data_IF_004870844088
#
_entry.id   IF_004870844088
#
_cell.length_a   1.000
_cell.length_b   1.000
_cell.length_c   1.000
_cell.angle_alpha   90.00
_cell.angle_beta   90.00
_cell.angle_gamma   90.00
#
_symmetry.space_group_name_H-M   'P 1'
#
loop_
_entity.id
_entity.type
_entity.pdbx_description
1 polymer ?
#
# COMPACT_ATOMS: atom_id res chain seq x y z
N UNK A 1 15.46 -15.29 11.00
CA UNK A 1 16.45 -14.24 11.36
C UNK A 1 17.61 -14.26 10.35
N UNK A 2 18.19 -12.69 10.21
CA UNK A 2 19.45 -12.43 8.95
C UNK A 2 20.16 -11.79 9.35
N UNK A 3 21.21 -11.17 8.81
CA UNK A 3 21.77 -9.84 8.97
C UNK A 3 21.09 -8.84 8.69
N UNK A 4 21.07 -7.89 9.52
CA UNK A 4 20.43 -6.59 9.11
C UNK A 4 20.67 -5.95 7.57
N UNK A 5 20.08 -5.06 6.80
CA UNK A 5 20.63 -4.58 5.89
C UNK A 5 21.20 -3.18 6.12
N UNK A 6 21.88 -2.83 4.91
CA UNK A 6 23.16 -1.47 5.41
C UNK A 6 21.43 -0.66 5.97
N UNK A 7 20.56 0.00 5.38
CA UNK A 7 19.51 0.90 6.11
C UNK A 7 19.00 0.58 6.99
N UNK A 8 18.73 -0.47 7.55
CA UNK A 8 18.10 -0.96 8.59
C UNK A 8 19.23 -0.53 10.00
N UNK A 9 20.61 -1.18 9.92
CA UNK A 9 21.27 -0.97 10.41
C UNK A 9 21.62 0.54 10.53
N UNK A 10 21.79 1.36 9.77
CA UNK A 10 21.93 2.95 10.32
C UNK A 10 20.47 3.77 10.25
N UNK A 11 19.77 3.08 10.25
CA UNK A 11 18.43 3.63 11.22
C UNK A 11 18.49 2.90 12.61
N UNK A 12 19.22 1.95 12.73
CA UNK A 12 18.81 1.56 14.14
C UNK A 12 20.25 2.61 15.03
N UNK A 13 21.13 2.61 14.26
CA UNK A 13 22.49 3.29 14.82
C UNK A 13 22.36 4.31 14.85
N UNK A 14 21.71 5.43 14.38
CA UNK A 14 20.83 6.64 14.24
C UNK A 14 20.01 7.25 15.02
N UNK A 15 20.03 6.30 15.99
CA UNK A 15 17.99 6.02 16.92
C UNK A 15 17.04 6.13 16.71
N UNK A 16 17.04 5.83 15.25
CA UNK A 16 15.73 5.56 14.67
C UNK A 16 14.49 6.47 15.19
N UNK A 17 13.52 6.19 15.20
CA UNK A 17 12.30 7.23 15.50
C UNK A 17 12.05 7.93 17.12
N UNK A 18 12.84 7.74 17.54
CA UNK A 18 13.14 8.09 19.14
C UNK A 18 14.02 9.37 19.27
N UNK A 19 14.04 9.64 18.29
CA UNK A 19 15.25 11.04 18.16
C UNK A 19 14.45 12.03 17.16
N UNK A 20 14.80 13.24 16.97
CA UNK A 20 14.33 14.48 16.03
C UNK A 20 15.07 14.18 14.81
N UNK A 21 14.50 14.62 13.18
CA UNK A 21 14.97 14.59 12.15
C UNK A 21 16.66 15.23 12.35
N UNK A 22 16.87 16.52 13.08
CA UNK A 22 18.04 16.88 13.42
C UNK A 22 19.15 16.65 14.06
N UNK A 23 18.60 15.93 14.94
CA UNK A 23 18.97 14.47 15.48
C UNK A 23 19.76 13.80 14.73
N UNK A 24 18.77 12.92 13.69
CA UNK A 24 19.12 11.65 13.15
C UNK A 24 19.97 11.58 12.34
N UNK A 25 20.23 12.97 11.68
CA UNK A 25 21.07 13.38 10.08
C UNK A 25 22.54 13.78 11.21
N UNK A 26 23.22 13.59 12.32
CA UNK A 26 24.17 13.82 12.97
C UNK A 26 24.90 12.42 12.35
N UNK A 27 26.20 12.57 12.35
CA UNK A 27 27.25 11.27 13.00
C UNK A 27 27.00 9.99 14.03
N UNK A 28 26.37 10.86 14.96
CA UNK A 28 25.61 9.59 16.16
C UNK A 28 24.54 10.40 16.91
N UNK A 29 23.87 9.57 17.83
CA UNK A 29 22.81 9.81 17.96
C UNK A 29 22.28 10.69 19.37
N UNK A 30 23.64 10.99 19.91
CA UNK A 30 24.26 11.47 21.45
C UNK A 30 24.07 13.09 21.24
N UNK A 31 23.99 13.32 22.04
CA UNK A 31 23.92 15.01 22.70
C UNK A 31 25.37 15.43 22.92
N UNK A 32 26.00 14.31 23.60
CA UNK A 32 27.17 14.79 24.05
C UNK A 32 28.48 13.50 23.25
N UNK A 33 29.88 14.02 23.31
CA UNK A 33 30.82 12.87 22.84
C UNK A 33 30.19 11.51 22.45
N UNK A 34 30.90 10.45 21.96
CA UNK A 34 30.34 9.21 22.25
C UNK A 34 31.14 8.37 23.25
N UNK A 35 32.06 9.07 24.08
CA UNK A 35 32.52 8.58 24.93
C UNK A 35 31.24 7.86 25.74
N UNK A 36 31.38 6.61 26.53
CA UNK A 36 29.99 6.35 27.48
C UNK A 36 29.50 5.73 26.84
N UNK A 37 29.31 5.67 25.55
CA UNK A 37 28.34 5.35 24.77
C UNK A 37 28.71 3.98 23.93
N UNK A 38 30.22 3.86 23.61
CA UNK A 38 30.42 3.14 22.62
C UNK A 38 32.26 3.10 22.67
N UNK A 39 32.78 1.75 22.35
CA UNK A 39 33.93 1.71 22.50
C UNK A 39 34.63 1.79 21.43
N UNK A 40 35.95 2.44 21.13
CA UNK A 40 36.55 3.45 19.86
C UNK A 40 37.67 3.48 20.80
N UNK A 41 39.18 3.16 20.01
CA UNK A 41 40.51 2.95 20.38
C UNK A 41 41.11 3.56 21.80
N UNK A 42 40.81 4.78 22.72
CA UNK A 42 40.82 5.27 23.70
C UNK A 42 39.85 4.82 24.39
N UNK A 43 39.06 4.63 24.76
CA UNK A 43 37.93 4.44 25.39
C UNK A 43 38.28 2.73 25.60
N UNK A 44 38.46 2.23 24.28
CA UNK A 44 38.46 0.55 24.70
C UNK A 44 39.98 -0.10 25.05
N UNK A 45 40.91 0.78 25.14
CA UNK A 45 42.43 0.81 25.28
C UNK A 45 42.58 -0.40 24.45
N UNK A 46 42.35 -0.36 22.61
CA UNK A 46 42.55 -0.95 21.15
C UNK A 46 42.16 -2.49 21.79
N UNK A 47 41.22 -2.88 22.36
CA UNK A 47 40.60 -4.53 23.08
C UNK A 47 39.62 -4.49 22.16
N UNK A 48 38.84 -5.36 21.86
CA UNK A 48 37.15 -5.93 22.27
C UNK A 48 36.80 -5.56 22.94
N UNK A 49 35.65 -5.71 23.77
CA UNK A 49 35.28 -4.86 25.11
C UNK A 49 33.86 -6.22 24.64
N UNK A 50 33.19 -6.54 26.33
CA UNK A 50 31.94 -7.22 26.27
C UNK A 50 31.06 -6.45 25.95
N UNK A 51 30.53 -6.86 25.16
CA UNK A 51 28.92 -6.51 24.63
C UNK A 51 28.30 -5.93 26.24
N UNK A 52 27.48 -4.55 25.84
CA UNK A 52 26.40 -4.13 26.91
C UNK A 52 27.18 -4.09 28.41
N UNK A 53 28.44 -3.65 28.29
CA UNK A 53 29.13 -3.73 29.42
C UNK A 53 28.45 -2.29 30.12
N UNK A 54 28.25 -2.52 31.96
CA UNK A 54 28.03 -1.29 32.71
C UNK A 54 28.20 -0.41 32.55
N UNK A 55 29.63 0.11 32.04
CA UNK A 55 30.14 1.30 31.98
C UNK A 55 29.72 2.23 30.74
N UNK A 56 28.65 1.16 29.81
CA UNK A 56 28.32 1.98 28.46
C UNK A 56 27.07 2.28 28.70
N UNK A 57 25.93 3.66 28.46
CA UNK A 57 24.41 3.78 28.20
C UNK A 57 24.26 3.02 26.37
N UNK A 58 23.03 2.83 26.32
CA UNK A 58 22.83 2.52 25.32
C UNK A 58 22.26 3.25 24.43
N UNK A 59 22.38 3.49 23.02
CA UNK A 59 21.06 4.29 21.77
C UNK A 59 20.28 4.73 22.25
N UNK A 60 19.08 5.80 21.91
CA UNK A 60 17.86 5.87 21.94
C UNK A 60 17.24 5.10 21.93
N UNK A 61 17.25 3.87 21.05
CA UNK A 61 16.79 2.72 20.63
C UNK A 61 16.87 1.66 22.12
N UNK A 62 17.58 1.69 22.84
CA UNK A 62 18.63 0.74 24.02
C UNK A 62 19.22 0.02 23.35
N UNK A 63 20.06 -0.14 22.36
CA UNK A 63 21.17 -0.49 21.22
C UNK A 63 22.25 -0.28 22.28
N UNK A 64 23.63 -1.64 22.11
CA UNK A 64 24.31 -0.79 22.43
C UNK A 64 26.01 -1.62 21.49
N UNK A 65 27.03 -0.85 21.57
CA UNK A 65 27.67 -1.38 20.62
C UNK A 65 27.84 -1.02 18.95
N UNK A 66 26.81 -0.12 19.15
CA UNK A 66 26.25 0.05 17.06
C UNK A 66 27.60 1.02 16.28
N UNK A 67 28.39 2.04 17.84
CA UNK A 67 29.08 2.57 16.82
C UNK A 67 30.00 2.46 17.36
N UNK A 68 31.59 1.16 17.24
CA UNK A 68 32.72 0.43 17.68
C UNK A 68 32.59 -0.93 18.11
N UNK A 69 33.45 -1.23 19.25
CA UNK A 69 33.48 -2.22 19.65
C UNK A 69 34.05 -3.42 18.68
N UNK A 70 33.33 -3.68 17.79
CA UNK A 70 33.59 -4.52 16.30
C UNK A 70 32.95 -3.92 15.09
N UNK A 71 33.30 -4.03 13.99
CA UNK A 71 32.75 -3.12 12.52
C UNK A 71 31.29 -5.25 12.44
N UNK A 72 30.33 -4.71 12.13
CA UNK A 72 29.48 -5.34 11.94
C UNK A 72 29.02 -5.75 10.69
N UNK A 73 28.56 -6.89 9.85
CA UNK A 73 28.52 -7.21 8.66
C UNK A 73 26.65 -7.06 8.45
N UNK A 74 26.47 -6.60 7.50
CA UNK A 74 25.20 -5.77 7.09
C UNK A 74 24.84 -7.26 5.75
N UNK A 75 23.88 -7.42 5.74
CA UNK A 75 23.07 -7.84 4.44
C UNK A 75 23.07 -6.50 2.63
N UNK A 76 24.14 -7.17 1.89
CA UNK A 76 24.21 -6.15 0.78
C UNK A 76 25.79 -6.47 0.38
N UNK A 77 26.11 -6.12 -0.75
CA UNK A 77 27.38 -5.86 -1.77
C UNK A 77 27.74 -4.50 -1.17
N UNK A 78 28.68 -3.93 -1.59
CA UNK A 78 29.62 -2.38 -1.05
C UNK A 78 29.15 -2.03 -2.34
N UNK A 79 28.67 -1.30 -2.76
CA UNK A 79 28.29 -0.39 -4.27
C UNK A 79 28.59 0.95 -4.10
N UNK A 80 28.42 1.67 -5.01
CA UNK A 80 28.46 3.39 -5.01
C UNK A 80 27.39 3.39 -6.30
N UNK A 81 26.27 4.39 -5.35
CA UNK A 81 24.88 4.91 -6.00
C UNK A 81 25.30 5.20 -7.17
N UNK A 82 26.36 5.51 -7.84
CA UNK A 82 26.17 6.43 -9.42
C UNK A 82 26.65 5.30 -10.48
N UNK A 83 25.58 5.31 -11.20
CA UNK A 83 25.27 4.36 -12.60
C UNK A 83 25.96 3.46 -13.49
N UNK A 84 27.70 3.15 -12.77
CA UNK A 84 28.72 2.31 -13.55
C UNK A 84 29.28 1.35 -12.51
N UNK A 85 29.01 1.21 -11.09
CA UNK A 85 29.62 0.66 -10.32
C UNK A 85 30.02 -1.03 -10.36
N UNK A 86 31.36 -1.54 -10.30
CA UNK A 86 31.38 -2.69 -10.16
C UNK A 86 31.25 -2.93 -8.79
N UNK A 87 30.30 -4.21 -8.77
CA UNK A 87 30.11 -4.87 -6.91
C UNK A 87 31.48 -5.43 -6.03
N UNK A 88 31.37 -4.43 -5.07
CA UNK A 88 32.43 -5.00 -4.36
C UNK A 88 32.08 -6.04 -3.25
N UNK A 89 32.76 -6.27 -2.12
CA UNK A 89 32.51 -7.30 -1.16
C UNK A 89 31.49 -6.86 -0.20
N UNK A 90 31.17 -8.17 1.07
CA UNK A 90 29.89 -7.51 1.91
C UNK A 90 30.68 -6.09 2.04
N UNK A 91 29.24 -5.61 2.94
CA UNK A 91 29.20 -4.13 3.54
C UNK A 91 29.49 -4.02 5.03
N UNK A 92 30.11 -3.77 5.54
CA UNK A 92 30.48 -3.21 7.44
C UNK A 92 30.37 -2.34 7.56
N UNK A 93 30.00 -1.90 8.98
CA UNK A 93 29.29 -0.96 9.30
C UNK A 93 29.83 -0.54 11.10
N UNK A 94 29.70 0.34 11.55
CA UNK A 94 29.73 0.64 12.89
C UNK A 94 31.32 1.37 13.33
N UNK A 95 32.64 0.96 12.42
CA UNK A 95 33.46 1.11 12.71
C UNK A 95 34.42 -0.26 13.68
N UNK A 96 35.49 -0.44 14.41
CA UNK A 96 35.89 -0.99 15.85
C UNK A 96 36.27 -0.66 16.56
N UNK A 97 36.58 -1.35 17.61
CA UNK A 97 37.22 -0.55 18.64
C UNK A 97 38.85 -0.05 18.61
N UNK A 98 39.37 -0.01 17.57
CA UNK A 98 40.63 0.31 17.13
C UNK A 98 40.81 1.54 16.60
N UNK A 99 39.63 2.53 16.47
CA UNK A 99 38.81 3.34 14.94
C UNK A 99 39.49 4.80 16.04
N UNK A 100 39.66 6.05 15.36
CA UNK A 100 39.97 7.01 16.17
C UNK A 100 38.37 7.70 16.86
N UNK A 101 37.82 8.05 17.09
CA UNK A 101 36.70 8.78 17.50
C UNK A 101 35.85 9.79 16.61
N UNK A 102 36.59 10.10 15.52
CA UNK A 102 36.45 10.84 14.26
C UNK A 102 35.86 9.97 13.62
N UNK A 103 36.10 8.79 13.48
CA UNK A 103 35.64 7.68 12.49
C UNK A 103 34.32 6.77 13.13
N UNK A 104 34.05 6.89 14.26
CA UNK A 104 33.07 6.11 14.92
C UNK A 104 32.07 7.22 14.38
N UNK A 105 30.95 7.00 13.72
CA UNK A 105 29.85 7.01 12.51
C UNK A 105 29.31 6.05 12.38
N UNK A 106 27.38 6.90 12.08
CA UNK A 106 26.84 6.08 11.57
C UNK A 106 26.72 6.18 10.54
N UNK A 107 27.39 7.05 9.24
CA UNK A 107 27.73 6.73 8.34
C UNK A 107 29.09 6.33 8.01
N UNK A 108 29.49 6.06 8.24
CA UNK A 108 30.99 5.10 7.90
C UNK A 108 30.43 4.15 7.02
N UNK A 109 31.06 3.31 6.08
CA UNK A 109 30.79 2.21 5.58
C UNK A 109 32.30 2.35 4.87
N UNK A 110 32.22 0.73 5.40
CA UNK A 110 33.34 -0.30 4.90
C UNK A 110 33.54 -1.51 4.36
N UNK A 111 33.97 -1.84 3.36
CA UNK A 111 33.75 -2.90 2.39
C UNK A 111 34.97 -4.10 3.43
N UNK A 112 34.16 -5.66 3.50
CA UNK A 112 34.67 -6.44 3.83
C UNK A 112 34.95 -7.80 2.53
N UNK A 113 36.36 -7.70 2.33
CA UNK A 113 36.99 -8.76 1.47
C UNK A 113 36.91 -10.32 1.91
N UNK A 114 35.59 -11.05 1.90
CA UNK A 114 35.24 -12.30 2.26
C UNK A 114 36.35 -13.27 1.64
N UNK A 115 37.33 -13.03 0.85
CA UNK A 115 38.24 -14.03 0.12
C UNK A 115 39.60 -13.54 0.08
N UNK A 116 41.07 -13.91 0.56
CA UNK A 116 42.38 -13.57 0.00
C UNK A 116 42.50 -13.46 -1.52
N UNK A 117 43.42 -13.06 -2.43
CA UNK A 117 43.83 -13.36 -3.40
C UNK A 117 43.66 -15.03 -3.94
N UNK A 118 44.04 -15.92 -2.98
CA UNK A 118 44.25 -16.70 -3.24
C UNK A 118 43.11 -18.02 -3.21
N UNK A 119 42.10 -17.56 -3.10
CA UNK A 119 40.78 -18.27 -2.31
C UNK A 119 40.55 -18.26 -1.44
N UNK A 120 41.77 -18.36 0.02
CA UNK A 120 41.14 -18.66 1.44
C UNK A 120 40.29 -17.39 1.58
N UNK A 121 39.34 -17.87 2.67
CA UNK A 121 38.43 -16.84 3.79
C UNK A 121 39.41 -16.01 4.61
N UNK A 122 39.02 -15.00 4.18
CA UNK A 122 39.33 -14.07 5.44
C UNK A 122 38.38 -13.87 6.50
N UNK A 123 39.29 -14.00 7.54
CA UNK A 123 38.50 -13.48 8.97
C UNK A 123 39.22 -12.34 9.91
N UNK A 124 38.14 -11.03 9.84
CA UNK A 124 39.20 -9.95 10.39
C UNK A 124 38.59 -10.34 11.86
N UNK A 125 39.79 -10.44 13.33
CA UNK A 125 39.17 -10.22 14.19
C UNK A 125 38.30 -8.72 14.92
N UNK A 126 38.39 -8.13 14.22
CA UNK A 126 37.44 -6.66 14.53
C UNK A 126 35.89 -7.12 14.03
N UNK A 127 35.81 -7.73 12.83
CA UNK A 127 34.30 -7.81 12.37
C UNK A 127 33.90 -8.79 12.79
N UNK A 128 32.33 -8.44 13.53
CA UNK A 128 31.27 -9.06 14.00
C UNK A 128 30.33 -9.36 13.12
N UNK A 129 28.82 -9.39 13.75
CA UNK A 129 27.53 -9.40 13.00
C UNK A 129 26.54 -8.94 14.46
N UNK A 130 25.12 -8.52 13.68
CA UNK A 130 24.41 -8.53 15.00
C UNK A 130 23.26 -8.64 13.59
N UNK A 131 21.73 -9.81 14.79
CA UNK A 131 21.34 -10.35 14.22
C UNK A 131 19.73 -9.32 14.10
N UNK A 132 19.22 -9.59 12.74
CA UNK A 132 18.06 -8.89 12.85
C UNK A 132 17.10 -9.55 12.60
N UNK A 133 15.78 -9.51 13.32
CA UNK A 133 14.14 -10.63 13.22
C UNK A 133 13.41 -9.69 12.84
N UNK A 134 13.01 -9.93 10.98
CA UNK A 134 12.15 -9.43 10.55
C UNK A 134 11.27 -10.79 10.53
N UNK A 135 9.36 -9.71 10.91
CA UNK A 135 8.70 -11.20 10.77
C UNK A 135 7.49 -10.50 9.54
N UNK A 136 6.51 -10.52 9.31
CA UNK A 136 5.70 -10.21 8.40
C UNK A 136 4.76 -9.18 9.28
N UNK A 137 5.24 -7.86 8.62
CA UNK A 137 4.60 -7.07 9.72
C UNK A 137 3.47 -6.21 8.60
N UNK A 138 2.33 -6.83 8.96
CA UNK A 138 0.68 -6.13 8.24
C UNK A 138 0.73 -5.11 8.65
N UNK A 139 0.91 -3.76 7.87
CA UNK A 139 0.78 -1.84 8.13
C UNK A 139 -0.79 -2.26 7.92
N UNK A 140 -1.32 -2.93 7.98
CA UNK A 140 -2.98 -2.94 7.84
C UNK A 140 -3.49 -3.81 8.88
N UNK A 141 -2.72 -4.30 10.36
CA UNK A 141 -3.01 -4.85 11.14
C UNK A 141 -3.75 -6.68 11.07
N UNK A 142 -3.04 -7.13 9.29
CA UNK A 142 -3.94 -8.15 9.46
C UNK A 142 -2.59 -9.28 10.27
N UNK A 143 -3.21 -10.85 11.07
CA UNK A 143 -2.03 -11.66 11.80
C UNK A 143 -1.31 -12.56 10.28
N UNK A 144 -0.82 -13.45 11.29
CA UNK A 144 0.21 -13.93 9.69
C UNK A 144 -0.59 -14.72 9.25
N UNK A 145 -1.82 -15.71 9.99
CA UNK A 145 -2.41 -16.57 9.66
C UNK A 145 -3.40 -16.00 8.74
N UNK A 146 -4.38 -14.86 8.91
CA UNK A 146 -4.87 -13.89 7.82
C UNK A 146 -4.30 -13.72 6.77
N UNK A 147 -3.05 -13.61 6.42
CA UNK A 147 -2.36 -13.07 5.43
C UNK A 147 -2.02 -14.92 4.84
N UNK A 148 -2.14 -15.14 5.57
CA UNK A 148 -1.91 -16.24 4.62
C UNK A 148 -2.81 -17.56 3.96
N UNK A 149 -3.87 -17.69 5.19
CA UNK A 149 -5.19 -17.67 4.03
C UNK A 149 -6.06 -16.66 3.24
N UNK A 150 -5.94 -15.45 3.52
CA UNK A 150 -5.89 -14.84 2.08
C UNK A 150 -4.71 -15.03 0.94
N UNK A 151 -3.99 -15.39 1.24
CA UNK A 151 -2.56 -15.61 0.28
C UNK A 151 -2.87 -16.74 -0.39
N UNK A 152 -3.68 -18.23 0.26
CA UNK A 152 -3.84 -19.60 -0.29
C UNK A 152 -5.25 -19.08 -1.15
N UNK A 153 -6.65 -18.09 -0.50
CA UNK A 153 -7.61 -17.98 -1.42
C UNK A 153 -7.28 -17.41 -2.49
N UNK A 154 -6.15 -16.39 -2.74
CA UNK A 154 -5.66 -15.28 -3.74
C UNK A 154 -5.36 -16.58 -4.75
N UNK A 155 -4.00 -17.83 -4.39
CA UNK A 155 -4.09 -18.58 -5.16
C UNK A 155 -4.88 -19.96 -5.35
N UNK A 156 -5.73 -20.07 -4.95
CA UNK A 156 -6.48 -20.99 -5.33
C UNK A 156 -7.91 -20.05 -6.22
N UNK A 157 -7.84 -18.61 -6.01
CA UNK A 157 -8.67 -18.33 -6.85
C UNK A 157 -8.47 -17.43 -8.52
N UNK A 158 -8.90 -17.88 -9.65
CA UNK A 158 -8.47 -17.84 -11.13
C UNK A 158 -8.08 -16.15 -11.10
N UNK A 159 -7.51 -15.34 -9.89
CA UNK A 159 -6.57 -14.52 -10.51
C UNK A 159 -5.47 -14.54 -9.69
N UNK A 160 -5.00 -15.98 -9.02
CA UNK A 160 -3.66 -16.25 -8.45
C UNK A 160 -2.47 -16.90 -8.80
N UNK A 161 -2.89 -17.54 -9.93
CA UNK A 161 -1.78 -18.45 -10.81
C UNK A 161 -1.02 -17.00 -12.06
N UNK A 162 -0.31 -16.64 -11.47
CA UNK A 162 0.35 -15.78 -12.34
C UNK A 162 -0.25 -15.46 -13.75
N UNK A 163 -1.24 -14.07 -13.57
CA UNK A 163 -1.71 -14.22 -15.35
C UNK A 163 -0.42 -14.00 -16.30
N UNK A 164 -0.71 -14.60 -17.18
CA UNK A 164 0.27 -14.36 -18.02
C UNK A 164 0.26 -13.24 -18.76
N UNK A 165 1.27 -12.82 -18.44
CA UNK A 165 1.90 -10.72 -18.14
C UNK A 165 1.02 -10.51 -19.81
N UNK A 166 0.22 -9.29 -19.62
CA UNK A 166 -0.26 -9.01 -20.44
C UNK A 166 -0.08 -9.07 -22.06
N UNK A 167 -0.88 -9.92 -22.74
CA UNK A 167 -0.51 -9.82 -23.77
C UNK A 167 -1.67 -9.39 -25.17
N UNK A 168 -1.18 -7.74 -24.92
CA UNK A 168 -2.31 -6.97 -24.90
C UNK A 168 -1.16 -5.97 -26.19
N UNK A 169 -2.05 -5.57 -27.65
CA UNK A 169 -1.32 -4.63 -28.59
C UNK A 169 -1.23 -3.33 -27.88
N UNK A 170 -1.06 -2.71 -26.58
CA UNK A 170 -1.21 -1.21 -25.90
C UNK A 170 -0.67 -1.21 -24.69
N UNK A 171 -0.14 -0.01 -24.47
CA UNK A 171 0.46 0.45 -23.10
C UNK A 171 0.01 -0.15 -21.92
N UNK A 172 1.30 -0.13 -20.97
CA UNK A 172 0.63 -0.43 -19.48
C UNK A 172 -0.15 0.52 -18.94
N UNK A 173 -0.04 1.92 -19.38
CA UNK A 173 -1.52 2.98 -18.64
C UNK A 173 -2.79 2.59 -18.88
N UNK A 174 -3.34 2.09 -20.61
CA UNK A 174 -4.50 1.73 -21.07
C UNK A 174 -4.98 0.66 -20.78
N UNK A 175 -3.81 -0.61 -20.64
CA UNK A 175 -4.15 -1.67 -20.08
C UNK A 175 -4.81 -1.47 -18.30
N UNK A 176 -3.85 -0.22 -17.50
CA UNK A 176 -4.10 -0.64 -15.64
C UNK A 176 -5.24 0.22 -16.48
N UNK A 177 -5.96 1.11 -16.96
CA UNK A 177 -7.21 1.54 -17.25
C UNK A 177 -8.09 0.69 -17.41
N UNK A 178 -7.86 0.00 -18.32
CA UNK A 178 -8.93 -1.09 -18.93
C UNK A 178 -9.30 -1.89 -17.15
N UNK A 179 -8.33 -2.46 -16.65
CA UNK A 179 -8.42 -3.01 -15.95
C UNK A 179 -9.16 -2.89 -14.93
N UNK A 180 -8.81 -1.42 -14.26
CA UNK A 180 -9.70 -0.96 -13.03
C UNK A 180 -11.16 -0.15 -13.51
N UNK A 181 -11.45 0.22 -14.97
CA UNK A 181 -12.79 -0.35 -15.54
C UNK A 181 -13.13 -1.45 -14.79
N UNK A 182 -12.74 -2.52 -15.38
CA UNK A 182 -13.53 -3.60 -15.36
C UNK A 182 -13.20 -4.00 -13.68
N UNK A 183 -12.54 -3.95 -13.00
CA UNK A 183 -12.53 -3.94 -11.54
C UNK A 183 -13.81 -2.93 -10.44
N UNK A 184 -13.76 -2.05 -10.96
CA UNK A 184 -15.00 -1.31 -10.59
C UNK A 184 -16.41 -1.82 -11.10
N UNK A 185 -16.66 -2.12 -12.31
CA UNK A 185 -17.68 -2.64 -12.63
C UNK A 185 -17.89 -4.11 -12.08
N UNK A 186 -17.05 -4.99 -11.84
CA UNK A 186 -17.41 -6.03 -10.81
C UNK A 186 -17.57 -5.63 -9.24
N UNK A 187 -17.09 -4.58 -9.08
CA UNK A 187 -17.51 -4.44 -7.41
C UNK A 187 -18.59 -3.66 -7.34
N UNK A 188 -18.58 -2.57 -8.24
CA UNK A 188 -20.31 -2.02 -8.53
C UNK A 188 -21.56 -3.47 -8.53
N UNK A 189 -21.48 -4.28 -9.40
CA UNK A 189 -22.34 -5.57 -9.48
C UNK A 189 -22.39 -6.34 -8.15
N UNK A 190 -21.32 -6.64 -7.49
CA UNK A 190 -21.09 -7.57 -6.07
C UNK A 190 -21.90 -6.12 -5.14
N UNK A 191 -21.18 -5.42 -5.20
CA UNK A 191 -22.02 -4.21 -4.33
C UNK A 191 -23.75 -4.26 -4.06
N UNK A 192 -24.09 -4.39 -5.64
CA UNK A 192 -25.35 -4.15 -5.69
C UNK A 192 -26.19 -5.59 -5.67
N UNK A 193 -25.85 -6.66 -5.55
CA UNK A 193 -25.88 -7.62 -4.89
C UNK A 193 -26.25 -7.81 -3.41
N UNK A 194 -25.23 -7.68 -2.65
CA UNK A 194 -25.04 -7.35 -1.78
C UNK A 194 -26.38 -6.53 -0.76
N UNK A 195 -26.40 -5.24 -1.81
CA UNK A 195 -27.41 -3.90 -1.02
C UNK A 195 -28.88 -4.65 -1.40
N UNK A 196 -28.93 -5.82 -2.71
CA UNK A 196 -30.01 -6.54 -2.67
C UNK A 196 -30.54 -7.38 -1.70
N UNK A 197 -29.52 -8.03 -0.91
CA UNK A 197 -29.61 -8.95 -0.35
C UNK A 197 -30.17 -8.36 1.41
N UNK A 198 -29.27 -7.06 1.69
CA UNK A 198 -29.63 -6.58 2.79
C UNK A 198 -30.67 -6.00 2.66
N UNK A 199 -31.75 -5.41 1.30
CA UNK A 199 -33.07 -5.14 1.25
C UNK A 199 -33.77 -6.15 2.15
N UNK A 200 -33.60 -7.25 1.21
CA UNK A 200 -34.42 -8.41 1.73
C UNK A 200 -34.26 -8.61 3.00
N UNK A 201 -33.39 -8.55 4.36
CA UNK A 201 -32.80 -8.96 5.34
C UNK A 201 -34.17 -8.02 5.96
N UNK A 202 -33.81 -6.46 5.79
CA UNK A 202 -34.31 -5.36 6.42
C UNK A 202 -35.88 -5.66 6.18
N UNK A 203 -36.51 -6.04 5.07
CA UNK A 203 -37.99 -6.72 4.65
C UNK A 203 -38.77 -7.46 6.11
N UNK A 204 -37.61 -8.67 5.90
CA UNK A 204 -37.97 -9.57 6.82
C UNK A 204 -37.85 -9.20 8.33
N UNK A 205 -37.07 -8.47 9.03
CA UNK A 205 -36.85 -7.72 10.08
C UNK A 205 -37.87 -6.78 10.67
N UNK A 206 -38.45 -6.03 9.49
CA UNK A 206 -40.24 -5.23 9.27
C UNK A 206 -41.15 -5.97 9.69
N UNK A 207 -41.00 -7.12 9.03
CA UNK A 207 -42.01 -8.46 9.46
C UNK A 207 -42.49 -8.65 10.60
N UNK A 208 -41.00 -9.31 10.84
CA UNK A 208 -41.19 -10.08 12.30
C UNK A 208 -41.44 -8.78 13.06
N UNK A 209 -40.97 -7.83 13.26
CA UNK A 209 -41.30 -6.20 13.90
C UNK A 209 -42.88 -6.52 14.33
N UNK A 210 -43.38 -6.59 13.01
CA UNK A 210 -45.34 -6.22 12.49
C UNK A 210 -45.78 -6.87 13.26
N UNK A 211 -45.37 -8.76 13.12
CA UNK A 211 -46.02 -9.29 13.62
C UNK A 211 -45.60 -9.43 15.72
N UNK A 212 -44.23 -9.01 16.04
CA UNK A 212 -44.35 -8.66 17.15
C UNK A 212 -45.19 -7.56 17.76
N UNK A 213 -45.36 -6.67 17.73
CA UNK A 213 -46.67 -5.34 17.63
C UNK A 213 -47.78 -5.80 17.46
N UNK A 214 -48.34 -6.86 16.44
CA UNK A 214 -49.76 -6.88 16.86
C UNK A 214 -49.79 -8.30 18.16
N UNK A 215 -49.32 -9.04 18.45
CA UNK A 215 -49.30 -10.33 19.71
C UNK A 215 -48.38 -8.84 21.07
N UNK A 216 -48.47 -7.81 20.77
CA UNK A 216 -48.58 -7.03 22.42
C UNK A 216 -49.57 -6.40 22.42
N UNK A 217 -50.44 -5.88 21.40
CA UNK A 217 -51.97 -5.09 21.41
C UNK A 217 -53.07 -5.97 21.53
N UNK A 218 -52.57 -7.97 21.31
CA UNK A 218 -53.53 -8.47 21.71
C UNK A 218 -53.47 -8.63 22.95
N UNK A 219 -51.90 -8.80 23.45
CA UNK A 219 -52.02 -9.00 25.12
C UNK A 219 -52.48 -8.13 26.34
N UNK A 220 -52.50 -6.86 25.10
CA UNK A 220 -52.93 -5.48 26.29
C UNK A 220 -54.20 -5.75 26.48
N UNK A 221 -55.06 -6.06 25.20
CA UNK A 221 -56.48 -6.41 25.36
C UNK A 221 -57.17 -7.57 26.27
N UNK A 222 -56.35 -8.59 26.19
CA UNK A 222 -56.27 -9.47 26.91
C UNK A 222 -56.28 -9.08 28.33
N UNK A 223 -55.03 -7.66 28.53
CA UNK A 223 -54.81 -7.27 30.37
C UNK A 223 -56.02 -6.92 30.85
N UNK A 224 -56.75 -5.56 29.22
CA UNK A 224 -57.75 -4.88 29.96
C UNK A 224 -58.74 -5.78 30.39
N UNK A 225 -59.44 -6.67 29.56
CA UNK A 225 -60.38 -7.82 29.93
C UNK A 225 -60.59 -8.19 31.21
N UNK A 226 -58.95 -8.73 31.87
CA UNK A 226 -59.05 -9.57 33.33
C UNK A 226 -59.36 -8.17 34.49
N UNK A 227 -58.39 -7.01 34.21
CA UNK A 227 -58.89 -6.10 34.57
C UNK A 227 -60.25 -5.58 34.89
N UNK A 228 -61.12 -6.09 34.00
CA UNK A 228 -62.13 -5.51 34.18
C UNK A 228 -63.23 -6.41 35.46
N UNK A 229 -62.78 -7.76 34.83
CA UNK A 229 -63.31 -8.85 35.48
C UNK A 229 -62.71 -8.74 37.06
N UNK A 230 -61.51 -8.30 37.22
CA UNK A 230 -60.73 -8.40 38.37
C UNK A 230 -61.57 -7.27 39.75
N UNK A 231 -62.36 -6.12 38.69
CA UNK A 231 -62.85 -5.12 39.18
C UNK A 231 -64.30 -5.18 39.45
N UNK A 232 -64.88 -6.50 38.51
CA UNK A 232 -66.61 -6.89 38.70
C UNK A 232 -66.27 -7.73 40.13
N UNK A 233 -65.46 -8.32 40.39
CA UNK A 233 -65.35 -9.25 41.45
C UNK A 233 -65.25 -8.47 42.59
N UNK A 234 -63.99 -7.46 43.20
CA UNK A 234 -64.27 -6.73 43.86
C UNK A 234 -65.62 -5.73 43.99
N UNK A 235 -66.15 -5.60 43.04
CA UNK A 235 -67.96 -4.61 43.64
C UNK A 235 -68.31 -5.65 44.06
N UNK A 236 -68.23 -7.29 43.84
CA UNK A 236 -69.01 -8.42 44.16
C UNK A 236 -68.86 -8.34 46.07
N UNK A 237 -67.83 -8.34 46.01
CA UNK A 237 -67.17 -8.29 47.14
C UNK A 237 -67.25 -7.40 48.29
N UNK A 238 -67.74 -6.43 47.65
CA UNK A 238 -68.03 -4.75 48.40
C UNK A 238 -69.87 -5.27 49.09
N UNK A 239 -70.73 -6.21 48.20
CA UNK A 239 -71.48 -6.20 48.34
C UNK A 239 -72.13 -7.32 49.23
N UNK A 240 -71.11 -8.15 49.60
CA UNK A 240 -70.82 -9.32 51.13
C UNK A 240 -70.93 -8.95 52.29
N UNK A 241 -70.80 -7.30 52.19
CA UNK A 241 -70.65 -6.69 53.75
C UNK A 241 -71.64 -5.93 54.35
N UNK A 242 -73.00 -6.22 53.30
CA UNK A 242 -73.90 -5.68 54.00
C UNK A 242 -75.22 -7.02 54.74
N UNK A 243 -74.75 -7.97 55.00
CA UNK A 243 -75.64 -9.18 56.07
C UNK A 243 -74.63 -9.64 57.29
N UNK A 244 -74.99 -9.03 57.92
CA UNK A 244 -75.20 -10.43 59.50
C UNK A 244 -74.78 -9.08 60.75
N UNK A 245 -76.30 -8.95 61.55
CA UNK A 245 -76.04 -8.61 62.76
C UNK A 245 -75.68 -9.71 63.79
N UNK A 246 -75.06 -9.79 64.43
CA UNK A 246 -74.74 -10.33 65.74
C UNK A 246 -74.74 -11.92 66.52
N UNK A 247 -74.17 -12.31 65.91
CA UNK A 247 -73.69 -13.31 66.83
C UNK A 247 -72.11 -13.45 66.78
N UNK A 248 -71.79 -12.69 67.49
CA UNK A 248 -70.88 -11.72 66.67
C UNK A 248 -69.31 -11.82 66.59
N UNK A 249 -68.52 -12.71 67.34
CA UNK A 249 -66.82 -12.21 67.56
C UNK A 249 -66.28 -13.61 67.03
N UNK A 250 -66.86 -14.57 67.50
CA UNK A 250 -66.24 -15.72 67.18
C UNK A 250 -65.85 -16.06 65.73
N UNK A 251 -67.33 -16.24 65.18
CA UNK A 251 -67.87 -16.45 64.08
C UNK A 251 -67.12 -15.42 62.72
N UNK A 252 -66.99 -13.62 63.25
CA UNK A 252 -66.70 -12.77 62.65
C UNK A 252 -64.95 -13.16 62.67
N UNK A 253 -64.47 -13.10 63.75
CA UNK A 253 -62.88 -13.75 63.53
C UNK A 253 -62.43 -14.56 62.73
N UNK A 254 -63.33 -15.28 62.79
CA UNK A 254 -62.87 -16.97 61.61
C UNK A 254 -63.21 -16.63 60.16
N UNK A 255 -64.44 -16.20 60.45
CA UNK A 255 -64.99 -15.64 58.58
C UNK A 255 -63.73 -14.33 58.39
N UNK A 256 -63.10 -13.67 59.03
CA UNK A 256 -62.12 -12.70 58.95
C UNK A 256 -60.55 -13.54 58.84
N UNK A 257 -60.69 -14.22 59.27
CA UNK A 257 -59.65 -14.87 59.09
C UNK A 257 -59.08 -15.46 57.83
N UNK A 258 -60.46 -16.79 57.65
CA UNK A 258 -60.80 -17.39 55.96
C UNK A 258 -61.04 -16.39 54.97
N UNK A 259 -61.14 -15.30 55.21
CA UNK A 259 -61.08 -13.81 54.02
C UNK A 259 -60.11 -13.82 53.74
N UNK A 260 -58.93 -13.38 54.85
CA UNK A 260 -57.64 -12.90 55.23
C UNK A 260 -56.70 -14.16 54.26
N UNK A 261 -56.36 -15.44 54.91
CA UNK A 261 -55.93 -16.06 54.18
C UNK A 261 -56.35 -16.34 52.81
N UNK A 262 -57.48 -16.60 52.17
CA UNK A 262 -58.02 -16.03 50.52
C UNK A 262 -57.14 -15.09 49.73
N UNK A 263 -57.50 -14.00 50.47
CA UNK A 263 -57.13 -12.58 50.21
C UNK A 263 -55.18 -12.66 50.45
N UNK A 264 -54.73 -13.13 51.13
CA UNK A 264 -53.46 -13.56 51.25
C UNK A 264 -53.04 -14.63 50.10
N UNK A 265 -53.68 -15.49 49.46
CA UNK A 265 -53.62 -16.78 48.37
C UNK A 265 -53.61 -16.05 47.16
N UNK A 266 -54.65 -15.09 47.24
CA UNK A 266 -54.83 -14.26 46.16
C UNK A 266 -53.44 -13.42 45.83
N UNK A 267 -53.29 -12.82 46.81
CA UNK A 267 -52.15 -11.51 46.90
C UNK A 267 -50.67 -12.47 46.05
N UNK A 268 -50.10 -13.45 47.02
CA UNK A 268 -49.58 -14.60 46.52
C UNK A 268 -49.39 -14.79 45.24
N UNK A 269 -50.98 -15.18 44.63
CA UNK A 269 -50.80 -15.85 43.01
C UNK A 269 -50.42 -14.49 42.22
N UNK A 270 -50.88 -13.31 42.44
CA UNK A 270 -50.74 -11.97 42.05
C UNK A 270 -49.16 -11.50 41.90
N UNK A 271 -48.21 -11.95 43.39
CA UNK A 271 -47.40 -11.61 43.32
C UNK A 271 -46.25 -12.42 42.61
N UNK A 272 -46.59 -13.98 42.26
CA UNK A 272 -46.54 -14.66 41.62
C UNK A 272 -46.40 -14.63 39.45
N UNK A 273 -47.39 -14.27 39.07
CA UNK A 273 -47.41 -13.34 38.12
C UNK A 273 -46.34 -12.26 37.38
N UNK A 274 -46.68 -11.00 38.88
CA UNK A 274 -45.87 -10.35 38.57
C UNK A 274 -44.22 -10.64 38.25
N UNK A 275 -43.93 -11.55 39.01
CA UNK A 275 -42.50 -12.32 39.50
C UNK A 275 -42.07 -13.23 37.96
N UNK A 276 -43.27 -13.56 37.30
CA UNK A 276 -42.95 -14.44 35.97
C UNK A 276 -42.99 -12.68 35.15
N UNK A 277 -43.55 -11.89 34.89
CA UNK A 277 -43.41 -10.94 34.05
C UNK A 277 -42.42 -10.32 33.86
N UNK A 278 -41.81 -10.19 35.38
CA UNK A 278 -40.22 -9.31 35.90
C UNK A 278 -39.68 -10.26 35.07
N UNK A 279 -39.48 -11.56 34.92
CA UNK A 279 -38.26 -12.26 34.47
C UNK A 279 -38.40 -12.09 33.01
N UNK A 280 -39.40 -12.34 32.69
CA UNK A 280 -39.84 -12.10 31.09
C UNK A 280 -39.25 -10.71 30.19
N UNK A 281 -39.45 -9.56 31.20
CA UNK A 281 -39.19 -7.99 30.45
C UNK A 281 -37.45 -8.22 31.12
N UNK A 282 -36.70 -9.22 32.13
CA UNK A 282 -35.45 -9.06 32.36
C UNK A 282 -34.57 -9.71 31.06
N UNK A 283 -35.18 -10.81 30.67
CA UNK A 283 -34.79 -11.31 29.70
C UNK A 283 -34.60 -10.67 28.47
N UNK A 284 -36.32 -9.43 27.76
CA UNK A 284 -35.92 -9.31 26.92
C UNK A 284 -35.14 -7.63 26.75
N UNK A 285 -34.78 -7.74 28.05
CA UNK A 285 -33.89 -6.52 28.19
C UNK A 285 -32.42 -6.97 27.92
N UNK A 286 -31.95 -8.44 28.26
CA UNK A 286 -30.53 -9.10 28.03
C UNK A 286 -30.39 -8.90 26.64
N UNK A 287 -31.09 -9.25 26.06
CA UNK A 287 -31.51 -10.10 24.37
C UNK A 287 -30.85 -8.59 23.79
N UNK A 288 -31.64 -7.31 24.27
CA UNK A 288 -31.63 -5.51 23.77
C UNK A 288 -30.32 -5.11 24.12
N UNK A 289 -29.59 -5.70 25.02
CA UNK A 289 -28.73 -5.64 25.65
C UNK A 289 -27.23 -6.16 24.54
N UNK A 290 -27.49 -7.29 24.12
CA UNK A 290 -26.62 -7.95 23.21
C UNK A 290 -26.92 -7.53 21.85
N UNK A 291 -27.95 -7.52 21.64
CA UNK A 291 -27.97 -6.78 19.97
C UNK A 291 -26.75 -5.48 19.96
N UNK A 292 -27.33 -4.84 21.14
CA UNK A 292 -26.89 -3.43 21.01
C UNK A 292 -25.46 -3.73 20.90
N UNK A 293 -24.84 -4.36 21.76
CA UNK A 293 -23.27 -4.85 21.73
C UNK A 293 -22.59 -5.45 20.47
N UNK A 294 -23.86 -5.99 19.41
CA UNK A 294 -23.41 -6.28 17.73
C UNK A 294 -23.65 -4.69 17.15
N UNK A 295 -24.83 -4.14 17.22
CA UNK A 295 -24.50 -3.06 16.48
C UNK A 295 -23.23 -1.80 16.85
N UNK A 296 -22.63 -1.56 17.54
CA UNK A 296 -21.54 -1.43 18.01
C UNK A 296 -20.13 -1.88 17.31
N UNK A 297 -20.01 -2.81 17.40
CA UNK A 297 -19.26 -4.11 16.71
C UNK A 297 -19.36 -3.78 15.37
N UNK A 298 -20.36 -4.00 14.72
CA UNK A 298 -20.66 -3.97 13.52
C UNK A 298 -20.40 -2.03 12.90
N UNK A 299 -20.70 -1.25 13.58
CA UNK A 299 -20.06 0.30 13.36
C UNK A 299 -19.18 0.39 13.45
N UNK A 300 -18.51 -0.19 14.41
CA UNK A 300 -16.56 -0.07 14.33
C UNK A 300 -16.40 -0.83 13.10
N UNK A 301 -16.75 -2.29 12.54
CA UNK A 301 -16.02 -2.71 11.80
C UNK A 301 -16.66 -1.78 10.16
N UNK A 302 -17.43 -1.29 10.13
CA UNK A 302 -17.79 -0.03 8.97
C UNK A 302 -17.07 1.39 8.90
N UNK A 303 -16.92 1.62 10.29
CA UNK A 303 -15.65 2.77 10.27
C UNK A 303 -14.38 2.55 10.02
N UNK A 304 -13.49 1.31 10.45
CA UNK A 304 -12.63 0.81 9.85
C UNK A 304 -12.42 0.44 8.38
N UNK A 305 -13.79 0.14 7.77
CA UNK A 305 -13.75 -0.63 6.24
C UNK A 305 -13.62 1.56 5.53
N UNK A 306 -14.54 2.27 5.72
CA UNK A 306 -14.24 3.51 5.30
C UNK A 306 -13.19 4.04 5.20
N UNK A 307 -12.04 3.72 6.49
CA UNK A 307 -11.02 4.20 6.66
C UNK A 307 -9.94 3.75 5.43
N UNK A 308 -9.90 2.47 5.58
CA UNK A 308 -9.35 1.71 4.63
C UNK A 308 -9.34 1.81 3.54
N UNK A 309 -10.67 2.17 2.52
CA UNK A 309 -11.04 2.64 1.50
C UNK A 309 -10.63 3.86 1.01
N UNK A 310 -10.64 4.69 2.28
CA UNK A 310 -9.90 6.37 2.21
C UNK A 310 -8.30 5.85 2.05
N UNK A 311 -7.82 5.07 2.22
CA UNK A 311 -5.88 5.26 2.41
C UNK A 311 -6.22 4.24 1.15
N UNK A 312 -6.72 3.46 0.75
CA UNK A 312 -6.70 2.77 -0.37
C UNK A 312 -6.59 3.64 -1.59
N UNK A 313 -7.73 4.30 -1.73
CA UNK A 313 -7.83 5.33 -2.78
C UNK A 313 -6.36 6.63 -2.49
N UNK A 314 -5.73 6.68 -1.49
CA UNK A 314 -5.02 7.97 -1.55
C UNK A 314 -3.98 7.18 -2.40
N UNK A 315 -3.39 5.41 -2.11
CA UNK A 315 -2.44 4.73 -2.87
C UNK A 315 -2.79 4.95 -4.51
N UNK A 316 -3.79 4.57 -4.46
CA UNK A 316 -4.28 4.58 -5.92
C UNK A 316 -3.95 5.76 -6.98
N UNK A 317 -4.60 6.80 -6.34
CA UNK A 317 -3.91 8.13 -6.93
C UNK A 317 -2.54 8.74 -6.61
N UNK A 318 -1.58 8.24 -5.41
CA UNK A 318 -0.17 8.00 -5.87
C UNK A 318 0.59 7.14 -6.57
N UNK A 319 -0.19 6.09 -6.71
CA UNK A 319 0.40 5.15 -7.95
C UNK A 319 0.20 5.42 -9.62
N UNK A 320 -0.88 6.07 -9.28
CA UNK A 320 -1.11 6.84 -10.72
C UNK A 320 -0.22 7.43 -11.52
N UNK A 321 0.52 8.36 -10.21
CA UNK A 321 1.20 10.00 -10.61
C UNK A 321 2.40 9.13 -10.77
N UNK A 322 2.85 8.36 -10.17
CA UNK A 322 4.00 7.58 -10.62
C UNK A 322 4.02 6.48 -12.01
N UNK A 323 3.28 6.06 -12.34
CA UNK A 323 2.92 5.27 -13.44
C UNK A 323 3.22 6.86 -14.14
N UNK A 324 2.26 7.86 -14.88
CA UNK A 324 2.69 8.96 -15.67
C UNK A 324 3.82 9.57 -15.22
N UNK A 325 4.61 9.44 -14.55
CA UNK A 325 6.55 9.73 -14.46
C UNK A 325 7.37 8.75 -15.40
N UNK A 326 7.07 7.92 -14.62
CA UNK A 326 7.72 6.33 -15.32
C UNK A 326 6.96 6.62 -16.98
N UNK A 327 6.29 6.44 -17.62
CA UNK A 327 5.66 6.78 -19.15
C UNK A 327 6.25 7.74 -19.76
N UNK A 328 5.96 9.23 -19.22
CA UNK A 328 7.15 10.30 -19.49
C UNK A 328 8.58 10.26 -19.34
N UNK A 329 9.26 9.44 -18.52
CA UNK A 329 10.61 9.09 -18.98
C UNK A 329 11.00 7.69 -20.17
N UNK A 330 10.26 6.92 -20.48
CA UNK A 330 10.16 5.96 -21.24
C UNK A 330 9.65 6.46 -22.74
N UNK A 331 9.05 7.28 -22.58
CA UNK A 331 8.29 7.98 -24.05
C UNK A 331 9.43 9.48 -24.20
N UNK A 332 9.94 9.81 -23.21
CA UNK A 332 11.06 10.59 -23.58
C UNK A 332 12.65 9.92 -23.82
N UNK A 333 13.05 8.78 -23.00
CA UNK A 333 13.58 8.34 -23.54
C UNK A 333 14.03 7.69 -25.05
N UNK A 334 12.83 7.16 -25.29
CA UNK A 334 12.39 7.25 -26.81
C UNK A 334 12.38 7.99 -27.86
N UNK A 335 11.77 8.89 -27.27
CA UNK A 335 11.88 10.22 -28.52
C UNK A 335 13.05 10.79 -28.49
N UNK A 336 14.11 10.94 -27.44
CA UNK A 336 15.45 11.04 -27.68
C UNK A 336 16.47 10.34 -28.88
N UNK A 337 16.08 8.88 -28.65
CA UNK A 337 16.75 8.02 -29.48
C UNK A 337 16.25 8.13 -30.96
N UNK A 338 15.10 8.15 -30.90
CA UNK A 338 14.21 8.24 -32.32
C UNK A 338 14.52 9.72 -33.23
N UNK A 339 14.43 10.39 -32.24
CA UNK A 339 15.22 12.25 -32.99
C UNK A 339 16.69 11.86 -33.17
N UNK A 340 17.60 11.35 -32.25
CA UNK A 340 18.93 11.23 -32.69
C UNK A 340 19.03 10.45 -34.22
N UNK A 341 18.45 9.56 -34.03
CA UNK A 341 18.54 8.53 -35.08
C UNK A 341 18.16 8.78 -36.69
N UNK A 342 16.73 9.85 -36.33
CA UNK A 342 16.48 10.65 -37.87
C UNK A 342 17.43 11.67 -38.06
N UNK A 343 17.91 12.74 -37.35
CA UNK A 343 19.03 13.28 -37.38
C UNK A 343 20.35 12.50 -38.21
N UNK A 344 21.16 11.97 -37.58
CA UNK A 344 21.78 11.12 -37.88
C UNK A 344 21.74 10.27 -39.57
N UNK A 345 20.71 9.74 -39.69
CA UNK A 345 20.19 9.15 -41.24
C UNK A 345 20.66 10.66 -42.02
N UNK A 346 19.94 11.92 -41.44
CA UNK A 346 19.47 12.66 -42.21
C UNK A 346 21.12 13.76 -42.72
N UNK A 347 21.67 13.62 -41.60
CA UNK A 347 23.18 14.18 -41.92
C UNK A 347 24.10 13.50 -42.73
N UNK A 348 23.86 11.82 -42.54
CA UNK A 348 24.54 11.56 -43.52
C UNK A 348 24.37 11.40 -45.18
N UNK A 349 22.70 11.51 -45.51
CA UNK A 349 22.27 11.47 -46.60
C UNK A 349 22.55 12.76 -47.15
N UNK A 350 22.74 13.86 -46.23
CA UNK A 350 23.06 15.34 -46.49
C UNK A 350 24.60 15.42 -47.15
N UNK A 351 25.61 14.73 -46.66
CA UNK A 351 27.06 14.26 -46.71
C UNK A 351 26.67 13.74 -47.86
N UNK A 352 26.32 12.98 -48.20
CA UNK A 352 26.14 12.11 -49.65
C UNK A 352 26.12 12.94 -50.63
N UNK A 353 24.98 14.15 -50.75
CA UNK A 353 23.85 14.78 -51.37
C UNK A 353 25.13 15.69 -51.62
N UNK A 354 25.75 16.51 -50.85
CA UNK A 354 26.92 17.64 -51.15
C UNK A 354 28.22 17.48 -51.57
N UNK A 355 28.37 15.54 -51.59
CA UNK A 355 29.53 15.23 -51.87
C UNK A 355 29.30 15.07 -53.54
N UNK A 356 27.82 14.61 -54.05
CA UNK A 356 27.40 14.71 -55.29
C UNK A 356 27.65 15.38 -56.21
N UNK A 357 27.14 16.98 -55.67
CA UNK A 357 27.19 17.84 -55.87
C UNK A 357 28.54 18.69 -56.17
N UNK A 358 29.84 18.55 -55.19
CA UNK A 358 30.93 18.55 -55.47
C UNK A 358 31.93 17.90 -56.69
N UNK A 359 31.68 17.16 -57.28
CA UNK A 359 31.92 16.50 -58.71
C UNK A 359 33.84 15.82 -58.91
N UNK A 360 34.01 15.45 -57.94
CA UNK A 360 35.43 14.42 -57.88
C UNK A 360 35.45 13.77 -56.77
N UNK A 361 36.39 12.99 -56.60
CA UNK A 361 37.89 11.91 -55.47
C UNK A 361 37.69 11.93 -54.71
N UNK A 362 36.10 11.26 -54.01
CA UNK A 362 35.85 10.32 -52.85
C UNK A 362 35.77 8.85 -53.25
N UNK A 363 36.90 8.03 -52.16
CA UNK A 363 36.33 7.15 -52.66
C UNK A 363 35.11 6.38 -52.33
N UNK A 364 34.46 5.25 -53.33
CA UNK A 364 33.32 4.63 -53.29
C UNK A 364 33.27 4.13 -52.23
N UNK A 365 33.81 3.68 -51.44
CA UNK A 365 33.97 2.63 -49.72
C UNK A 365 33.11 3.79 -49.12
N UNK A 366 33.63 4.92 -49.12
CA UNK A 366 32.77 5.70 -47.91
C UNK A 366 31.18 6.34 -48.39
N UNK A 367 30.61 6.31 -49.40
CA UNK A 367 29.46 6.71 -50.06
C UNK A 367 29.07 5.05 -49.32
N UNK A 368 29.42 3.79 -49.51
CA UNK A 368 28.54 3.02 -49.10
C UNK A 368 28.42 2.57 -47.61
N UNK A 369 29.77 3.15 -47.06
CA UNK A 369 29.02 3.43 -45.65
C UNK A 369 28.06 3.93 -45.10
N UNK A 370 28.53 4.96 -45.61
CA UNK A 370 27.66 6.02 -45.26
C UNK A 370 25.87 6.19 -45.66
N UNK A 371 25.40 5.44 -46.48
CA UNK A 371 24.61 4.99 -47.05
C UNK A 371 24.43 3.74 -46.11
N UNK A 372 24.63 3.01 -45.90
CA UNK A 372 24.25 1.88 -45.31
C UNK A 372 24.21 2.13 -43.39
N UNK A 373 25.14 3.21 -42.79
CA UNK A 373 24.58 3.71 -41.67
C UNK A 373 23.21 4.46 -41.58
N UNK A 374 22.92 5.63 -42.73
CA UNK A 374 21.98 5.77 -42.90
C UNK A 374 20.61 5.16 -42.99
N UNK A 375 20.41 3.98 -43.91
CA UNK A 375 19.62 2.76 -43.52
C UNK A 375 19.68 2.19 -42.27
N UNK A 376 20.46 1.80 -41.89
CA UNK A 376 20.48 1.27 -40.56
C UNK A 376 19.69 2.27 -39.52
N UNK A 377 20.21 3.71 -39.64
CA UNK A 377 19.75 4.27 -38.61
C UNK A 377 17.82 4.37 -39.05
N UNK A 378 17.54 4.88 -40.28
CA UNK A 378 16.10 4.75 -40.71
C UNK A 378 15.29 3.42 -40.22
N UNK A 379 15.93 2.18 -40.48
CA UNK A 379 15.46 0.95 -39.71
C UNK A 379 15.29 1.25 -38.17
N UNK A 380 16.32 1.72 -37.49
CA UNK A 380 16.17 2.08 -35.80
C UNK A 380 15.41 3.14 -35.67
N UNK A 381 14.87 4.22 -36.28
CA UNK A 381 14.29 5.35 -36.23
C UNK A 381 12.67 4.60 -36.42
N UNK A 382 12.32 4.04 -37.52
CA UNK A 382 10.87 2.93 -37.64
C UNK A 382 10.58 2.37 -36.40
N UNK A 383 11.85 1.37 -35.92
CA UNK A 383 11.35 0.84 -35.19
C UNK A 383 11.04 1.05 -33.57
N UNK A 384 11.73 2.56 -33.10
CA UNK A 384 11.38 2.78 -32.12
C UNK A 384 10.06 4.11 -32.18
N UNK A 385 9.65 4.29 -33.30
CA UNK A 385 8.59 5.02 -33.77
C UNK A 385 7.42 3.77 -33.38
N UNK A 386 7.39 2.87 -33.70
CA UNK A 386 6.54 1.36 -33.23
C UNK A 386 6.45 1.18 -31.33
N UNK A 387 7.91 1.19 -31.04
CA UNK A 387 7.85 1.12 -29.61
C UNK A 387 7.04 2.29 -29.25
N UNK A 388 7.21 3.58 -29.84
CA UNK A 388 6.68 4.70 -28.88
C UNK A 388 4.79 4.46 -29.12
N UNK A 389 4.64 4.08 -30.09
CA UNK A 389 3.26 3.65 -30.39
C UNK A 389 2.51 2.88 -29.14
N UNK A 390 3.44 1.16 -29.68
CA UNK A 390 2.85 -0.20 -28.49
C UNK A 390 3.11 0.66 -27.22
N UNK A 391 4.17 0.95 -26.92
CA UNK A 391 4.54 0.70 -25.10
C UNK A 391 4.05 2.14 -24.33
N UNK A 392 3.62 3.06 -25.06
CA UNK A 392 3.64 4.82 -24.47
C UNK A 392 2.56 4.74 -24.32
N UNK A 393 2.20 6.27 -23.76
CA UNK A 393 0.99 7.04 -24.29
C UNK A 393 1.22 7.96 -24.84
N UNK A 394 0.94 7.97 -26.00
CA UNK A 394 0.92 9.12 -27.12
C UNK A 394 0.19 10.24 -27.03
N UNK A 395 -1.00 10.23 -25.93
CA UNK A 395 -1.35 11.73 -25.23
C UNK A 395 -0.19 12.50 -24.73
N UNK A 396 0.95 12.02 -23.94
CA UNK A 396 1.49 12.54 -23.46
C UNK A 396 3.10 13.47 -24.51
N UNK A 397 2.92 13.02 -25.49
CA UNK A 397 3.83 13.58 -26.55
C UNK A 397 4.22 14.81 -26.13
N UNK A 398 3.06 15.85 -26.42
CA UNK A 398 3.33 17.34 -26.60
C UNK A 398 3.94 17.93 -25.54
N UNK A 399 4.12 17.20 -24.38
CA UNK A 399 4.69 17.57 -23.27
C UNK A 399 5.81 17.32 -23.47
N UNK A 400 6.46 15.90 -23.52
CA UNK A 400 7.53 15.00 -23.79
C UNK A 400 8.39 15.62 -24.38
N UNK A 401 8.05 16.19 -25.35
CA UNK A 401 8.04 16.87 -26.96
C UNK A 401 8.78 18.28 -26.64
N UNK A 402 8.22 19.24 -25.84
CA UNK A 402 8.29 20.44 -25.47
C UNK A 402 9.87 20.61 -24.54
N UNK A 403 9.55 19.00 -23.57
CA UNK A 403 10.87 18.99 -22.63
C UNK A 403 12.15 18.70 -23.56
N UNK A 404 12.42 17.61 -24.45
CA UNK A 404 13.28 17.63 -25.28
C UNK A 404 13.96 18.65 -26.20
N UNK A 405 12.70 18.90 -26.68
CA UNK A 405 13.12 20.51 -27.73
C UNK A 405 13.88 21.47 -26.98
N UNK A 406 13.49 21.91 -25.19
CA UNK A 406 14.45 22.78 -24.05
C UNK A 406 15.58 22.14 -23.93
N UNK A 407 16.20 21.02 -23.78
CA UNK A 407 17.07 20.37 -23.11
C UNK A 407 17.49 20.35 -24.70
N UNK A 408 17.46 20.47 -25.83
CA UNK A 408 18.27 20.61 -27.33
C UNK A 408 18.54 21.76 -26.99
N UNK A 409 18.43 22.89 -27.13
CA UNK A 409 17.98 24.23 -27.19
C UNK A 409 18.94 24.40 -26.32
N UNK A 410 18.99 24.27 -24.60
CA UNK A 410 19.79 24.47 -23.62
C UNK A 410 21.27 23.90 -24.10
N UNK A 411 21.33 23.00 -24.51
CA UNK A 411 22.61 22.15 -25.30
C UNK A 411 23.07 22.58 -26.40
N UNK A 412 22.86 23.33 -27.13
CA UNK A 412 23.24 23.73 -28.18
C UNK A 412 23.20 23.32 -29.53
N UNK A 413 22.47 22.04 -29.43
CA UNK A 413 22.29 21.05 -30.27
C UNK A 413 21.83 21.75 -31.49
N UNK A 414 22.04 20.76 -32.59
CA UNK A 414 21.90 21.26 -34.19
C UNK A 414 20.14 21.58 -34.14
N UNK A 415 19.74 22.93 -35.19
CA UNK A 415 18.17 23.10 -35.02
C UNK A 415 17.76 21.84 -35.76
N UNK A 416 18.65 21.01 -36.92
CA UNK A 416 17.53 20.35 -37.68
C UNK A 416 17.38 18.97 -36.75
N UNK A 417 17.98 18.45 -35.68
CA UNK A 417 17.59 17.74 -35.01
C UNK A 417 16.29 17.78 -34.32
N UNK A 418 16.11 19.33 -33.97
CA UNK A 418 14.87 19.50 -32.94
C UNK A 418 13.92 20.00 -34.19
N UNK A 419 13.76 20.26 -35.06
CA UNK A 419 12.83 20.11 -36.55
C UNK A 419 12.62 18.80 -36.42
N UNK A 420 13.48 18.15 -36.87
CA UNK A 420 13.00 16.27 -36.49
C UNK A 420 12.29 16.16 -36.30
N UNK A 421 12.20 16.85 -34.71
CA UNK A 421 11.28 16.21 -33.20
C UNK A 421 9.95 16.55 -34.01
N UNK A 422 9.79 17.56 -34.80
CA UNK A 422 8.11 17.51 -35.91
C UNK A 422 7.49 16.30 -36.40
N UNK A 423 8.98 16.06 -37.63
CA UNK A 423 8.71 14.89 -38.20
C UNK A 423 8.43 13.73 -37.43
N UNK A 424 8.94 13.53 -36.50
CA UNK A 424 8.85 12.34 -35.91
C UNK A 424 7.26 13.02 -35.32
N UNK A 425 6.45 13.53 -34.69
CA UNK A 425 5.49 13.48 -34.60
C UNK A 425 4.28 13.12 -35.03
N UNK A 426 5.02 13.73 -36.90
CA UNK A 426 3.53 13.25 -38.03
C UNK A 426 3.93 12.05 -38.05
N UNK A 427 5.21 11.26 -38.12
CA UNK A 427 5.19 9.79 -38.20
C UNK A 427 4.40 8.82 -37.10
N UNK A 428 4.76 9.19 -35.77
CA UNK A 428 3.71 8.64 -35.29
C UNK A 428 2.28 9.01 -35.33
N UNK A 429 1.89 10.01 -35.58
CA UNK A 429 0.42 10.08 -35.94
C UNK A 429 0.00 9.32 -37.14
N UNK A 430 0.48 9.06 -38.21
CA UNK A 430 0.61 8.85 -39.95
C UNK A 430 0.66 6.67 -39.16
N UNK A 431 1.74 6.44 -38.64
CA UNK A 431 1.38 5.10 -37.98
C UNK A 431 0.26 5.12 -37.81
N UNK A 432 0.11 5.87 -36.24
CA UNK A 432 -1.35 5.77 -35.14
C UNK A 432 -2.68 5.25 -36.91
N UNK A 433 -2.72 5.91 -37.89
CA UNK A 433 -3.46 5.97 -38.80
C UNK A 433 -3.33 4.70 -39.55
N UNK A 434 -2.37 4.19 -39.65
CA UNK A 434 -2.26 2.90 -40.40
C UNK A 434 -0.93 2.67 -41.64
N UNK A 435 -0.77 3.87 -41.41
CA UNK A 435 0.56 3.97 -42.61
C UNK A 435 1.86 3.32 -41.93
N UNK A 436 2.69 2.35 -43.01
CA UNK A 436 3.72 1.51 -42.72
C UNK A 436 4.69 2.56 -43.33
N UNK A 437 5.88 2.97 -42.52
CA UNK A 437 6.78 3.52 -42.87
C UNK A 437 7.84 2.90 -43.59
N UNK A 438 7.89 2.71 -44.92
CA UNK A 438 8.99 1.83 -45.77
C UNK A 438 10.21 2.85 -45.53
N UNK A 439 11.31 1.81 -44.91
CA UNK A 439 12.50 2.36 -45.20
C UNK A 439 13.37 3.01 -46.40
N UNK A 440 13.17 2.27 -47.44
CA UNK A 440 13.41 2.95 -48.58
C UNK A 440 12.70 4.39 -49.25
N UNK A 441 11.43 4.21 -48.75
CA UNK A 441 10.34 5.73 -48.91
C UNK A 441 11.05 6.74 -48.14
N UNK A 442 11.25 6.47 -46.49
CA UNK A 442 11.81 7.12 -45.77
C UNK A 442 13.08 7.63 -46.18
N UNK A 443 13.84 7.05 -46.86
CA UNK A 443 15.36 7.16 -47.41
C UNK A 443 15.75 8.23 -48.13
N UNK A 444 14.90 8.13 -49.42
CA UNK A 444 14.57 9.12 -50.61
C UNK A 444 13.70 10.06 -50.19
N UNK A 445 12.90 10.21 -49.78
CA UNK A 445 11.88 11.37 -49.13
C UNK A 445 13.00 12.52 -47.77
N UNK A 446 13.78 12.00 -47.08
CA UNK A 446 13.58 12.61 -46.20
C UNK A 446 14.49 13.89 -46.01
N UNK A 447 15.54 14.16 -47.20
CA UNK A 447 15.83 15.35 -47.20
C UNK A 447 15.16 16.21 -48.26
N UNK A 448 13.71 15.81 -48.18
CA UNK A 448 12.53 16.26 -49.18
C UNK A 448 11.48 16.81 -48.12
N UNK A 449 11.60 16.30 -46.79
CA UNK A 449 10.77 16.68 -46.16
C UNK A 449 10.68 18.52 -45.25
N UNK A 450 9.07 18.62 -45.38
CA UNK A 450 9.17 20.12 -45.02
C UNK A 450 9.94 20.37 -43.81
N UNK A 451 9.48 19.26 -42.83
CA UNK A 451 10.34 19.53 -41.60
C UNK A 451 11.72 20.26 -41.28
N UNK A 452 12.40 19.10 -42.60
CA UNK A 452 14.03 19.14 -42.79
C UNK A 452 14.92 19.80 -43.08
N UNK A 453 13.54 20.86 -44.43
CA UNK A 453 14.18 21.43 -45.14
C UNK A 453 15.00 22.87 -45.64
#
# INVERSE_FOLDING_TARGET
MRLPTEVEWAYAARGGNKVSLSVFDQPHPYDSTPGGYEWYRQASGNKIRHTGSKELKPNPLGLYDMLGNAEELTYGIFGHDFLFARFGGLVVRGGNFSDHIDDIKASRRAEYKVYKSNGDILRWSKVGFRLAIGTLVSESGHTNDELDDAYEDYIQSDSGVTQSGPVGKTSLSQQAQADQVNYYSDEISRLSDEVKELRGDNKNLVYEAETLHGKIEENLLTLAVLKRELNAEREKNKNLSKLADIESIDKKINIAISVKDSEISRLKSELTQLSSLVAKQVNQLKSKELSDKKIFSLQKKVSDAERRDTIALHEIEKNKKRIIVAEKRLLEALVRVAGYNLYTAWRNLRAIEIKKRAGSSVSPSAWDNNKREAEAMLKEYRRYIVQIIDNTNVKLLPEVKNKVVNWLESNKIDKRQIQGLDLLERHIREVQQGKYLQVDELYDSLLSEPELK
#
